data_IF_736463851828
#
_entry.id   IF_736463851828
#
_cell.length_a   1.000
_cell.length_b   1.000
_cell.length_c   1.000
_cell.angle_alpha   90.00
_cell.angle_beta   90.00
_cell.angle_gamma   90.00
#
_symmetry.space_group_name_H-M   'P 1'
#
loop_
_entity.id
_entity.type
_entity.pdbx_description
1 polymer ?
#
# COMPACT_ATOMS: atom_id res chain seq x y z
N UNK A 1 3.82 25.38 -30.70
CA UNK A 1 4.92 24.65 -29.37
C UNK A 1 4.47 24.99 -28.31
N UNK A 2 3.63 23.99 -27.83
CA UNK A 2 3.28 24.24 -26.42
C UNK A 2 3.94 23.13 -25.31
N UNK A 3 4.99 23.86 -24.74
CA UNK A 3 5.04 23.00 -23.88
C UNK A 3 4.22 22.80 -22.83
N UNK A 4 3.63 21.87 -22.80
CA UNK A 4 2.81 21.60 -21.65
C UNK A 4 3.68 21.02 -20.92
N UNK A 5 3.86 21.69 -19.39
CA UNK A 5 4.51 21.23 -18.77
C UNK A 5 4.37 19.60 -18.20
N UNK A 6 5.72 19.10 -18.04
CA UNK A 6 5.68 17.52 -17.88
C UNK A 6 5.31 17.59 -16.24
N UNK A 7 3.92 18.19 -15.68
CA UNK A 7 3.56 17.71 -14.46
C UNK A 7 4.20 16.59 -14.54
N UNK A 8 4.80 16.18 -13.47
CA UNK A 8 5.49 14.67 -13.37
C UNK A 8 4.48 13.82 -12.84
N UNK A 9 3.63 13.26 -13.35
CA UNK A 9 2.86 12.36 -13.41
C UNK A 9 3.46 11.17 -12.51
N UNK A 10 3.29 10.61 -11.75
CA UNK A 10 3.84 9.24 -11.17
C UNK A 10 3.75 8.88 -11.90
N UNK A 11 5.10 8.03 -11.69
CA UNK A 11 5.61 6.31 -12.76
C UNK A 11 5.08 5.73 -12.62
N UNK A 12 4.32 5.13 -13.68
CA UNK A 12 3.61 3.46 -13.89
C UNK A 12 4.31 2.33 -13.05
N UNK A 13 6.09 2.19 -13.01
CA UNK A 13 6.20 1.42 -12.31
C UNK A 13 7.37 2.44 -11.03
N UNK A 14 7.24 2.14 -9.96
CA UNK A 14 7.97 2.25 -8.33
C UNK A 14 7.97 1.28 -7.78
N UNK A 15 9.20 0.91 -6.96
CA UNK A 15 9.32 0.62 -5.31
C UNK A 15 10.26 1.27 -4.68
N UNK A 16 9.73 2.01 -3.55
CA UNK A 16 9.77 2.89 -2.49
C UNK A 16 9.75 2.72 -1.34
N UNK A 17 10.22 2.89 -0.34
CA UNK A 17 9.93 2.86 1.29
C UNK A 17 9.46 4.13 1.69
N UNK A 18 8.36 3.94 2.32
CA UNK A 18 7.75 4.99 3.06
C UNK A 18 7.56 5.20 4.58
N UNK A 19 7.62 6.33 4.87
CA UNK A 19 7.27 6.00 6.65
C UNK A 19 5.85 6.51 6.81
N UNK A 20 5.25 5.52 7.25
CA UNK A 20 3.66 6.00 7.87
C UNK A 20 3.33 6.06 8.88
N UNK A 21 1.81 6.53 9.02
CA UNK A 21 1.25 6.50 10.67
C UNK A 21 0.02 5.51 10.13
N UNK A 22 0.04 4.46 11.00
CA UNK A 22 -0.97 3.46 11.31
C UNK A 22 -1.85 3.77 12.15
N UNK A 23 -3.24 3.76 11.76
CA UNK A 23 -4.31 3.87 13.12
C UNK A 23 -5.30 2.79 12.99
N UNK A 24 -5.42 1.98 14.09
CA UNK A 24 -6.66 0.78 13.51
C UNK A 24 -7.71 1.20 14.93
N UNK A 25 -8.87 0.70 14.35
CA UNK A 25 -10.01 0.74 14.90
C UNK A 25 -11.26 -0.75 14.30
N UNK A 26 -11.88 -1.03 15.26
CA UNK A 26 -12.62 -1.97 15.54
C UNK A 26 -13.49 -2.05 14.63
N UNK A 27 -13.62 -3.13 13.58
CA UNK A 27 -14.08 -3.47 12.59
C UNK A 27 -15.33 -2.81 12.12
N UNK A 28 -16.86 -2.61 13.05
CA UNK A 28 -17.64 -2.14 12.76
C UNK A 28 -17.99 -0.65 13.30
N UNK A 29 -16.49 0.06 14.03
CA UNK A 29 -17.15 1.23 14.40
C UNK A 29 -15.37 1.94 13.90
N UNK A 30 -15.11 1.91 12.52
CA UNK A 30 -13.92 2.47 12.33
C UNK A 30 -14.07 4.23 13.01
N UNK A 31 -14.91 4.88 13.19
CA UNK A 31 -14.55 6.44 13.85
C UNK A 31 -14.00 6.08 15.16
N UNK A 32 -13.85 5.38 16.07
CA UNK A 32 -13.34 4.62 17.13
C UNK A 32 -11.64 4.60 17.15
N UNK A 33 -10.97 4.92 15.94
CA UNK A 33 -9.55 4.43 15.89
C UNK A 33 -8.52 5.19 17.03
N UNK A 34 -7.89 4.10 17.21
CA UNK A 34 -6.85 4.84 18.43
C UNK A 34 -5.57 5.36 17.90
N UNK A 35 -4.76 5.10 18.95
CA UNK A 35 -4.00 6.01 18.46
C UNK A 35 -2.90 5.60 17.00
N UNK A 36 -2.87 6.31 16.25
CA UNK A 36 -1.77 5.98 15.62
C UNK A 36 -0.15 5.72 15.86
N UNK A 37 0.28 4.70 14.87
CA UNK A 37 1.47 4.25 15.42
C UNK A 37 2.56 4.36 14.06
N UNK A 38 3.79 4.56 14.43
CA UNK A 38 4.80 4.73 13.16
C UNK A 38 5.07 3.45 12.81
N UNK A 39 5.22 3.20 11.18
CA UNK A 39 5.14 1.84 10.56
C UNK A 39 5.75 2.16 9.24
N UNK A 40 6.43 1.57 8.85
CA UNK A 40 7.74 1.14 7.78
C UNK A 40 6.84 0.83 6.36
N UNK A 41 6.62 1.26 5.22
CA UNK A 41 6.06 0.27 4.51
C UNK A 41 6.94 0.57 3.35
N UNK A 42 6.88 -0.59 2.59
CA UNK A 42 7.42 -0.91 1.02
C UNK A 42 6.50 -0.62 -0.35
N UNK A 43 5.96 0.81 -0.59
CA UNK A 43 5.34 0.47 -1.96
C UNK A 43 6.00 0.34 -3.17
N UNK A 44 4.92 -0.95 -3.85
CA UNK A 44 5.49 -0.81 -5.53
C UNK A 44 3.93 -0.81 -6.07
N UNK A 45 4.62 0.07 -7.14
CA UNK A 45 3.81 0.20 -8.44
C UNK A 45 3.88 -0.64 -9.63
N UNK A 46 3.20 -1.00 -10.63
CA UNK A 46 3.61 -2.19 -11.50
C UNK A 46 2.40 -2.02 -12.45
N UNK A 47 2.63 -3.11 -13.49
CA UNK A 47 1.27 -2.85 -14.74
C UNK A 47 1.77 -2.22 -15.66
N UNK A 48 1.61 -2.29 -17.30
CA UNK A 48 1.20 -1.50 -17.89
C UNK A 48 0.86 -0.51 -17.99
N UNK A 49 0.09 0.30 -17.34
CA UNK A 49 -0.42 0.97 -17.10
C UNK A 49 -0.15 1.78 -15.37
N UNK A 50 0.70 0.81 -15.01
CA UNK A 50 0.33 1.17 -13.42
C UNK A 50 -0.62 0.63 -12.85
N UNK A 51 -1.36 -0.42 -13.18
CA UNK A 51 -2.71 -0.53 -12.51
C UNK A 51 -2.86 -1.59 -11.38
N UNK A 52 -1.82 -1.81 -10.98
CA UNK A 52 -1.40 -2.52 -9.86
C UNK A 52 -0.96 -1.65 -8.77
N UNK A 53 -0.57 -2.11 -7.44
CA UNK A 53 -0.27 -1.37 -6.71
C UNK A 53 0.01 -2.48 -5.12
N UNK A 54 1.11 -2.34 -4.61
CA UNK A 54 1.14 -3.19 -3.53
C UNK A 54 1.68 -2.28 -1.93
N UNK A 55 0.60 -2.66 -0.98
CA UNK A 55 1.25 -1.75 -0.06
C UNK A 55 2.22 -2.90 1.34
N UNK A 56 3.48 -2.82 1.15
CA UNK A 56 4.12 -4.22 1.80
C UNK A 56 4.33 -3.09 2.86
N UNK A 57 3.41 -3.82 4.70
CA UNK A 57 3.91 -3.49 5.86
C UNK A 57 5.29 -3.91 6.42
N UNK A 58 6.33 -3.82 7.13
CA UNK A 58 7.42 -3.66 6.91
C UNK A 58 7.94 -3.83 8.26
N UNK A 59 7.00 -3.48 9.62
CA UNK A 59 7.17 -3.30 10.78
C UNK A 59 7.04 -1.94 11.70
N UNK A 60 7.48 -2.03 12.59
CA UNK A 60 6.98 -0.76 13.53
C UNK A 60 8.70 0.10 13.12
N UNK A 61 8.36 1.52 12.86
CA UNK A 61 9.06 2.68 12.26
C UNK A 61 9.63 3.43 13.63
N UNK A 62 10.52 2.68 14.26
CA UNK A 62 10.97 3.37 15.71
C UNK A 62 11.78 4.24 15.26
N UNK A 63 12.33 5.14 16.65
CA UNK A 63 13.11 6.42 16.35
C UNK A 63 12.65 7.69 15.70
N UNK A 64 13.18 8.68 15.29
CA UNK A 64 13.13 9.89 14.83
C UNK A 64 12.45 10.01 13.55
N UNK A 65 11.62 11.04 13.60
CA UNK A 65 11.16 11.31 11.72
C UNK A 65 11.98 10.99 10.48
N UNK A 66 13.26 11.24 10.65
CA UNK A 66 14.00 11.60 9.86
C UNK A 66 15.23 10.26 9.84
N UNK A 67 14.80 9.06 10.42
CA UNK A 67 15.32 7.68 11.27
C UNK A 67 15.06 6.99 9.59
N UNK A 68 16.32 6.52 8.79
CA UNK A 68 16.59 5.51 7.87
C UNK A 68 15.88 4.60 7.46
N UNK A 69 15.55 3.64 6.79
CA UNK A 69 14.68 2.88 6.78
C UNK A 69 16.00 1.41 6.78
N UNK A 70 15.22 0.55 8.21
CA UNK A 70 16.74 -0.38 8.33
C UNK A 70 16.99 -1.33 6.68
N UNK A 71 18.28 -1.48 6.59
CA UNK A 71 18.62 -1.98 5.86
C UNK A 71 18.65 -3.33 5.36
N UNK A 72 17.54 -4.42 6.32
CA UNK A 72 16.75 -5.53 6.07
C UNK A 72 15.20 -5.57 5.86
N UNK A 73 14.75 -3.93 5.19
CA UNK A 73 13.11 -3.98 5.47
C UNK A 73 12.73 -5.29 4.62
N UNK A 74 11.91 -5.60 4.90
CA UNK A 74 10.86 -6.52 3.88
C UNK A 74 9.49 -6.93 4.69
N UNK A 75 8.52 -7.06 3.30
CA UNK A 75 7.42 -6.38 3.91
C UNK A 75 6.91 -8.28 4.38
N UNK A 76 6.31 -8.23 5.92
CA UNK A 76 5.40 -8.95 6.32
C UNK A 76 4.01 -9.69 6.03
N UNK A 77 2.98 -8.34 5.91
CA UNK A 77 1.78 -8.56 5.09
C UNK A 77 1.88 -7.39 4.10
N UNK A 78 0.88 -7.77 3.00
CA UNK A 78 0.84 -6.94 1.83
C UNK A 78 -0.50 -6.99 1.23
N UNK A 79 -0.92 -5.63 1.10
CA UNK A 79 -2.20 -5.38 0.72
C UNK A 79 -2.03 -5.15 -0.67
N UNK A 80 -2.98 -5.56 -1.60
CA UNK A 80 -2.96 -5.39 -3.20
C UNK A 80 -4.38 -4.13 -3.56
N UNK A 81 -3.99 -3.49 -3.86
CA UNK A 81 -4.48 -2.29 -4.83
C UNK A 81 -4.79 -2.27 -6.17
N UNK A 82 -5.82 -2.43 -7.19
CA UNK A 82 -6.08 -2.25 -8.14
C UNK A 82 -6.98 -0.94 -8.74
N UNK A 83 -5.32 -0.30 -10.03
CA UNK A 83 -6.25 0.96 -10.46
C UNK A 83 -7.54 1.60 -11.13
N UNK A 84 -8.29 2.41 -10.17
CA UNK A 84 -8.96 3.38 -10.73
C UNK A 84 -9.05 4.30 -12.68
N UNK A 85 -9.72 4.28 -12.73
CA UNK A 85 -9.79 4.99 -13.95
C UNK A 85 -9.48 6.72 -13.01
N UNK A 86 -8.85 7.42 -13.99
CA UNK A 86 -8.20 9.01 -13.76
C UNK A 86 -9.37 9.28 -13.01
N UNK A 87 -9.16 9.75 -11.89
CA UNK A 87 -10.49 10.47 -11.56
C UNK A 87 -10.10 12.24 -10.59
N UNK A 88 -9.16 12.63 -11.41
CA UNK A 88 -8.81 13.70 -10.76
C UNK A 88 -7.39 13.98 -10.83
N UNK A 89 -6.96 14.82 -9.66
CA UNK A 89 -5.00 14.57 -8.85
C UNK A 89 -5.08 13.70 -8.43
N UNK A 90 -4.21 13.10 -8.70
CA UNK A 90 -4.04 12.12 -7.93
C UNK A 90 -4.07 10.44 -8.36
N UNK A 91 -3.20 9.32 -8.21
CA UNK A 91 -3.87 7.66 -8.69
C UNK A 91 -4.27 7.13 -7.76
N UNK A 92 -5.63 6.52 -7.70
CA UNK A 92 -6.44 6.03 -6.86
C UNK A 92 -6.32 4.15 -7.13
N UNK A 93 -6.70 3.72 -5.82
CA UNK A 93 -6.68 2.13 -6.29
C UNK A 93 -7.51 1.64 -5.28
N UNK A 94 -8.44 0.67 -5.88
CA UNK A 94 -9.36 -0.23 -4.70
C UNK A 94 -8.21 -1.22 -4.52
N UNK A 95 -8.67 -1.32 -3.24
CA UNK A 95 -7.71 -2.96 -2.46
C UNK A 95 -8.59 -4.05 -2.35
N UNK A 96 -8.32 -5.25 -2.65
CA UNK A 96 -8.96 -6.81 -3.40
C UNK A 96 -8.90 -7.09 -2.18
N UNK A 97 -10.00 -8.20 -1.66
CA UNK A 97 -9.86 -9.12 -1.00
C UNK A 97 -9.47 -10.56 -1.19
N UNK A 98 -9.38 -10.77 -2.64
CA UNK A 98 -8.71 -11.96 -3.41
C UNK A 98 -7.31 -11.36 -4.11
N UNK A 99 -6.51 -12.32 -4.28
CA UNK A 99 -5.22 -12.16 -4.88
C UNK A 99 -5.51 -12.58 -6.26
N UNK A 100 -5.42 -12.07 -7.45
CA UNK A 100 -5.55 -12.39 -8.76
C UNK A 100 -4.95 -13.82 -8.93
N UNK A 101 -5.40 -14.95 -9.17
CA UNK A 101 -4.69 -15.78 -10.17
C UNK A 101 -3.65 -15.79 -10.62
N UNK A 102 -2.54 -16.82 -10.48
CA UNK A 102 -1.23 -16.42 -10.96
C UNK A 102 0.04 -15.19 -10.44
N UNK A 103 -1.02 -14.46 -9.90
CA UNK A 103 -0.41 -13.17 -8.84
C UNK A 103 0.97 -13.62 -7.88
N UNK A 104 1.70 -13.00 -7.28
CA UNK A 104 2.52 -13.47 -5.86
C UNK A 104 2.67 -12.00 -5.73
N UNK A 105 2.62 -11.67 -4.08
CA UNK A 105 3.36 -10.93 -3.14
C UNK A 105 4.26 -10.76 -2.40
N UNK A 106 5.32 -10.25 -2.16
CA UNK A 106 6.24 -10.70 -0.52
C UNK A 106 5.50 -10.33 -0.12
N UNK A 107 5.87 -11.49 0.86
CA UNK A 107 5.63 -11.03 2.50
C UNK A 107 3.87 -12.18 2.25
N UNK A 108 2.99 -11.90 3.35
CA UNK A 108 1.60 -12.47 3.71
C UNK A 108 0.57 -11.75 3.02
N UNK A 109 -0.11 -12.35 1.79
CA UNK A 109 -1.16 -11.50 1.43
C UNK A 109 -1.90 -10.93 2.50
N UNK A 110 -2.38 -9.87 2.37
CA UNK A 110 -3.81 -9.38 3.53
C UNK A 110 -5.09 -8.97 2.58
N UNK A 111 -6.15 -10.12 2.55
CA UNK A 111 -6.89 -9.22 1.84
C UNK A 111 -7.96 -7.91 2.95
N UNK A 112 -8.21 -6.72 1.94
CA UNK A 112 -8.55 -5.81 2.40
C UNK A 112 -9.70 -5.13 1.52
N UNK A 113 -10.53 -4.81 1.94
CA UNK A 113 -11.44 -3.96 1.03
C UNK A 113 -11.31 -2.51 1.90
N UNK A 114 -10.96 -1.27 1.26
CA UNK A 114 -10.87 -0.31 0.80
C UNK A 114 -10.42 0.72 -0.20
N UNK A 115 -9.81 2.02 -0.25
CA UNK A 115 -9.15 2.80 -1.24
C UNK A 115 -7.64 3.31 -0.67
N UNK A 116 -7.01 3.07 -1.36
CA UNK A 116 -5.46 3.78 -1.66
C UNK A 116 -5.53 4.92 -2.38
N UNK A 117 -4.93 6.49 -2.05
CA UNK A 117 -4.64 7.57 -2.79
C UNK A 117 -3.24 7.96 -2.76
N UNK A 118 -2.83 8.12 -3.88
CA UNK A 118 -0.87 8.66 -4.12
C UNK A 118 -1.39 10.04 -4.37
N UNK A 119 -0.29 10.64 -4.15
CA UNK A 119 -0.71 12.07 -4.19
C UNK A 119 1.13 12.77 -4.51
N UNK A 120 1.14 13.97 -5.31
CA UNK A 120 2.40 14.53 -5.53
C UNK A 120 3.60 13.61 -6.60
N UNK A 121 4.31 14.07 -6.77
CA UNK A 121 5.45 13.45 -7.39
C UNK A 121 6.25 12.69 -7.01
N UNK A 122 7.16 11.78 -7.59
CA UNK A 122 7.72 10.52 -6.99
C UNK A 122 8.80 11.36 -5.57
N UNK A 123 9.34 12.27 -5.93
CA UNK A 123 10.04 12.52 -5.02
C UNK A 123 10.14 12.88 -3.53
N UNK A 124 8.75 13.57 -3.34
CA UNK A 124 7.82 14.06 -1.95
C UNK A 124 6.14 12.97 -2.05
N UNK A 125 6.35 11.78 -2.53
CA UNK A 125 5.07 10.81 -3.08
C UNK A 125 4.17 10.38 -1.89
N UNK A 126 3.38 11.02 -1.66
CA UNK A 126 2.47 11.10 -0.57
C UNK A 126 1.61 9.74 -0.73
N UNK A 127 0.77 9.07 0.56
CA UNK A 127 0.13 7.91 0.79
C UNK A 127 -0.82 8.25 1.20
N UNK A 128 -2.37 7.93 1.06
CA UNK A 128 -3.45 8.18 1.96
C UNK A 128 -4.50 6.86 1.44
N UNK A 129 -4.32 5.63 2.80
CA UNK A 129 -5.28 4.92 2.63
C UNK A 129 -6.33 4.51 3.72
N UNK A 130 -7.41 4.26 3.23
CA UNK A 130 -8.17 3.35 4.63
C UNK A 130 -9.24 2.31 4.01
N UNK A 131 -9.24 1.27 4.62
CA UNK A 131 -9.77 0.31 4.28
C UNK A 131 -10.19 -0.81 5.91
N UNK A 132 -10.98 -1.80 5.57
CA UNK A 132 -11.41 -2.49 6.46
C UNK A 132 -10.83 -4.43 5.95
N UNK A 133 -10.46 -5.03 7.30
CA UNK A 133 -9.99 -6.33 6.29
C UNK A 133 -10.82 -7.19 8.06
N UNK A 134 -11.21 -8.53 7.44
CA UNK A 134 -11.67 -9.44 8.53
C UNK A 134 -10.37 -10.90 7.76
N UNK A 135 -9.83 -11.78 8.66
CA UNK A 135 -9.55 -12.82 7.83
C UNK A 135 -9.14 -14.03 8.87
N UNK A 136 -9.38 -14.93 8.40
CA UNK A 136 -9.19 -16.56 9.04
C UNK A 136 -7.76 -16.71 8.72
N UNK A 137 -6.77 -17.60 9.69
CA UNK A 137 -5.39 -17.96 8.92
C UNK A 137 -5.65 -19.20 9.02
N UNK A 138 -4.51 -19.48 7.44
CA UNK A 138 -4.81 -20.90 6.70
C UNK A 138 -3.73 -21.13 6.65
N UNK A 139 -3.03 -22.18 6.99
CA UNK A 139 -1.89 -22.86 6.18
C UNK A 139 -2.03 -23.37 4.65
N UNK A 140 -1.71 -22.99 3.47
CA UNK A 140 -1.48 -23.58 2.22
C UNK A 140 -0.29 -24.19 1.88
N UNK A 141 -0.24 -24.30 0.62
CA UNK A 141 1.31 -24.98 0.05
C UNK A 141 2.11 -24.17 -0.16
N UNK A 142 2.14 -22.90 0.17
CA UNK A 142 2.82 -21.52 0.02
C UNK A 142 3.18 -21.25 1.70
N UNK A 143 2.82 -21.70 2.59
CA UNK A 143 2.83 -21.16 3.77
C UNK A 143 1.49 -20.79 4.59
N UNK A 144 1.96 -19.63 5.12
CA UNK A 144 0.90 -18.97 5.84
C UNK A 144 0.23 -18.33 5.41
N UNK A 145 -1.11 -18.62 5.32
CA UNK A 145 -2.47 -17.58 4.26
C UNK A 145 -3.35 -16.83 5.38
N UNK A 146 -3.80 -15.86 4.48
CA UNK A 146 -5.24 -15.03 4.95
C UNK A 146 -6.32 -15.14 3.86
N UNK A 147 -7.19 -15.81 4.67
CA UNK A 147 -8.73 -16.06 3.51
C UNK A 147 -10.09 -15.02 4.54
N UNK A 148 -10.54 -13.88 3.44
CA UNK A 148 -10.81 -13.30 3.45
C UNK A 148 -12.30 -14.00 4.19
N UNK A 149 -12.47 -13.04 5.53
CA UNK A 149 -13.97 -13.50 6.17
C UNK A 149 -15.09 -12.14 5.85
N UNK A 150 -16.09 -12.19 4.81
CA UNK A 150 -16.74 -11.69 4.63
C UNK A 150 -17.82 -11.92 6.04
N UNK A 151 -18.44 -10.45 6.61
CA UNK A 151 -18.87 -10.17 7.25
C UNK A 151 -18.91 -10.79 8.37
N UNK A 152 -17.21 -10.07 9.55
CA UNK A 152 -17.26 -10.61 10.67
C UNK A 152 -18.00 -10.96 12.03
N UNK A 153 -18.33 -11.71 12.34
CA UNK A 153 -19.29 -11.84 13.68
C UNK A 153 -18.59 -10.64 14.57
N UNK A 154 -19.30 -10.03 15.81
CA UNK A 154 -18.82 -8.76 16.61
C UNK A 154 -17.42 -10.29 17.16
N UNK A 155 -16.33 -9.07 17.33
CA UNK A 155 -15.11 -9.59 18.16
C UNK A 155 -14.29 -10.73 17.57
N UNK A 156 -14.13 -11.17 15.85
CA UNK A 156 -13.36 -11.64 15.77
C UNK A 156 -12.39 -10.54 15.72
N UNK A 157 -11.33 -11.55 16.18
CA UNK A 157 -9.78 -11.08 16.74
C UNK A 157 -8.84 -10.14 15.75
N UNK A 158 -9.37 -10.80 14.38
CA UNK A 158 -8.71 -10.69 13.24
C UNK A 158 -9.74 -9.71 12.22
N UNK A 159 -10.40 -9.25 12.75
CA UNK A 159 -11.70 -7.82 12.22
C UNK A 159 -11.32 -6.66 12.44
N UNK A 160 -10.55 -5.88 12.02
CA UNK A 160 -10.57 -4.61 11.92
C UNK A 160 -10.82 -3.57 10.37
N UNK A 161 -11.01 -2.14 11.29
CA UNK A 161 -10.69 -0.73 10.19
C UNK A 161 -9.39 -0.08 10.51
N UNK A 162 -8.56 0.11 9.33
CA UNK A 162 -7.81 0.71 9.85
C UNK A 162 -7.53 2.13 8.89
N UNK A 163 -6.55 3.01 9.18
CA UNK A 163 -6.14 4.80 7.57
C UNK A 163 -4.48 4.88 8.64
N UNK A 164 -3.96 4.74 7.24
CA UNK A 164 -2.66 4.52 6.85
C UNK A 164 -2.44 6.22 5.95
N UNK A 165 -1.64 7.56 6.68
CA UNK A 165 -0.85 8.29 5.56
C UNK A 165 0.46 8.07 6.62
N UNK A 166 0.93 7.97 4.95
CA UNK A 166 2.41 7.72 4.62
C UNK A 166 3.13 8.89 3.60
N UNK A 167 4.71 8.95 4.02
CA UNK A 167 5.14 9.96 2.97
C UNK A 167 6.68 9.02 2.68
N UNK A 168 6.80 9.26 1.38
CA UNK A 168 8.44 8.73 0.67
C UNK A 168 9.61 9.33 1.61
N UNK A 169 10.51 8.00 1.91
CA UNK A 169 11.97 8.24 2.32
C UNK A 169 12.80 7.50 1.69
N UNK A 170 13.84 8.48 1.22
CA UNK A 170 15.30 7.87 0.71
C UNK A 170 15.46 6.59 1.01
N UNK A 171 15.66 5.46 0.19
CA UNK A 171 16.08 4.10 0.73
C UNK A 171 16.92 3.33 -0.50
N UNK A 172 17.80 2.90 0.06
CA UNK A 172 19.61 1.73 -1.15
C UNK A 172 18.44 1.21 -2.29
N UNK A 173 17.17 0.74 -1.78
CA UNK A 173 16.34 -0.12 -2.50
C UNK A 173 15.58 0.55 -3.02
N UNK A 174 15.61 1.95 -3.52
CA UNK A 174 14.38 2.40 -4.27
C UNK A 174 14.49 1.63 -5.92
N UNK A 175 13.57 2.02 -6.34
CA UNK A 175 13.53 1.87 -7.91
C UNK A 175 12.55 3.09 -8.46
N UNK A 176 12.73 3.26 -9.81
CA UNK A 176 11.40 4.09 -10.46
C UNK A 176 11.69 3.83 -11.24
N UNK A 177 10.67 3.32 -12.29
CA UNK A 177 10.95 3.09 -13.69
C UNK A 177 10.79 4.18 -14.48
N UNK A 178 11.49 4.27 -15.85
CA UNK A 178 12.20 5.62 -16.53
C UNK A 178 10.42 5.94 -17.26
N UNK A 179 10.46 6.84 -17.15
CA UNK A 179 9.38 7.41 -17.98
C UNK A 179 9.09 7.20 -18.87
N UNK A 180 8.05 6.44 -19.71
CA UNK A 180 7.73 6.32 -21.24
C UNK A 180 7.75 7.62 -21.93
N UNK A 181 8.94 7.70 -22.01
CA UNK A 181 9.09 8.10 -23.70
C UNK A 181 9.18 7.52 -25.30
N UNK A 182 7.94 7.49 -25.28
CA UNK A 182 7.72 6.67 -26.68
C UNK A 182 9.37 6.37 -27.54
N UNK A 183 9.15 5.13 -27.55
CA UNK A 183 10.56 4.78 -28.30
C UNK A 183 9.95 5.44 -29.87
N UNK A 184 11.03 5.65 -30.96
CA UNK A 184 10.55 6.49 -31.53
C UNK A 184 10.26 5.61 -32.69
#
# INVERSE_FOLDING_TARGET
>A
MSHIAQQRMLPAGFLMAMRGSLAEAPYGAPHRSGPPRPEWLILCRWGEAGEFLTIGRAGPAEGPEDAPPPLGLRPHATLLGLGLAAMGEGDSFLLVRYLPPGLTVAGTFHPSDGIVRLSGPASVLRLEAAGRYAHRRAIGEAGEQRLDLPDPAKGVADALAWRLDARRVPWLGEFLAPGGGAAH
#
